data_IF_014001476303
#
_entry.id   IF_014001476303
#
_cell.length_a   1.000
_cell.length_b   1.000
_cell.length_c   1.000
_cell.angle_alpha   90.00
_cell.angle_beta   90.00
_cell.angle_gamma   90.00
#
_symmetry.space_group_name_H-M   'P 1'
#
loop_
_entity.id
_entity.type
_entity.pdbx_description
1 polymer ?
#
# COMPACT_ATOMS: atom_id res chain seq x y z
N UNK A 1 -42.40 -10.23 -56.56
CA UNK A 1 -41.64 -9.51 -58.64
C UNK A 1 -42.60 -10.47 -59.33
N UNK A 2 -42.60 -12.21 -59.49
CA UNK A 2 -42.98 -12.72 -60.97
C UNK A 2 -44.80 -12.11 -61.32
N UNK A 3 -45.89 -12.20 -60.10
CA UNK A 3 -46.76 -11.73 -60.32
C UNK A 3 -47.28 -10.59 -61.29
N UNK A 4 -46.62 -9.20 -60.19
CA UNK A 4 -46.72 -8.01 -61.21
C UNK A 4 -46.17 -7.65 -62.28
N UNK A 5 -44.92 -8.10 -62.41
CA UNK A 5 -44.39 -8.17 -63.41
C UNK A 5 -44.61 -8.90 -64.71
N UNK A 6 -45.84 -10.18 -64.43
CA UNK A 6 -46.42 -10.69 -65.75
C UNK A 6 -47.57 -9.52 -66.23
N UNK A 7 -48.29 -9.12 -64.95
CA UNK A 7 -48.99 -8.27 -65.22
C UNK A 7 -48.84 -7.03 -66.09
N UNK A 8 -47.28 -6.34 -65.71
CA UNK A 8 -47.37 -5.33 -66.55
C UNK A 8 -46.68 -6.19 -68.02
N UNK A 9 -46.00 -7.03 -68.03
CA UNK A 9 -46.34 -7.83 -69.51
C UNK A 9 -47.53 -7.92 -70.51
N UNK A 10 -48.48 -8.32 -70.03
CA UNK A 10 -50.02 -8.59 -70.39
C UNK A 10 -50.50 -7.22 -70.80
N UNK A 11 -49.86 -5.97 -69.93
CA UNK A 11 -50.98 -4.46 -70.47
C UNK A 11 -49.91 -3.90 -71.38
N UNK A 12 -48.43 -4.11 -71.48
CA UNK A 12 -47.62 -3.83 -72.56
C UNK A 12 -47.99 -4.39 -73.79
N UNK A 13 -48.35 -6.34 -74.14
CA UNK A 13 -49.06 -6.52 -74.89
C UNK A 13 -50.57 -6.46 -75.01
N UNK A 14 -51.49 -5.41 -74.19
CA UNK A 14 -52.16 -5.16 -74.63
C UNK A 14 -52.56 -3.74 -74.98
N UNK A 15 -51.15 -2.85 -74.77
CA UNK A 15 -51.31 -1.56 -75.52
C UNK A 15 -50.65 -1.32 -77.33
N UNK A 16 -49.40 -2.86 -77.19
CA UNK A 16 -49.59 -2.81 -78.39
C UNK A 16 -50.74 -2.85 -79.50
N UNK A 17 -51.69 -4.26 -78.94
CA UNK A 17 -52.94 -3.91 -79.80
C UNK A 17 -53.96 -2.75 -79.66
N UNK A 18 -54.12 -2.28 -78.88
CA UNK A 18 -54.82 -0.76 -78.69
C UNK A 18 -54.25 -0.06 -79.67
N UNK A 19 -52.82 0.43 -80.00
CA UNK A 19 -52.30 1.08 -80.90
C UNK A 19 -52.67 0.93 -82.13
N UNK A 20 -52.58 -0.29 -82.56
CA UNK A 20 -52.82 -0.76 -83.71
C UNK A 20 -54.52 -0.75 -84.11
N UNK A 21 -55.16 -0.37 -83.21
CA UNK A 21 -56.30 -0.60 -83.37
C UNK A 21 -57.14 0.64 -83.44
N UNK A 22 -56.02 1.53 -82.30
CA UNK A 22 -56.69 3.14 -82.52
C UNK A 22 -56.29 4.26 -84.12
N UNK A 23 -55.07 3.45 -84.62
CA UNK A 23 -54.67 3.60 -86.30
C UNK A 23 -56.45 3.45 -87.09
N UNK A 24 -56.03 2.43 -86.65
CA UNK A 24 -57.81 1.72 -87.85
C UNK A 24 -58.50 3.04 -87.45
N UNK A 25 -59.03 3.21 -86.23
CA UNK A 25 -60.14 4.42 -85.80
C UNK A 25 -59.95 5.74 -86.28
N UNK A 26 -58.51 6.03 -86.47
CA UNK A 26 -58.18 7.48 -86.95
C UNK A 26 -58.46 7.27 -88.31
N UNK A 27 -58.11 6.12 -89.25
CA UNK A 27 -58.54 5.88 -90.20
C UNK A 27 -60.32 6.17 -90.42
N UNK A 28 -61.01 5.31 -89.87
CA UNK A 28 -62.07 5.75 -89.76
C UNK A 28 -63.23 7.24 -89.59
N UNK A 29 -62.15 7.80 -88.64
CA UNK A 29 -62.40 9.10 -88.26
C UNK A 29 -62.39 9.86 -89.72
N UNK A 30 -61.35 10.06 -89.89
CA UNK A 30 -60.70 10.57 -91.65
C UNK A 30 -61.53 10.42 -92.89
N UNK A 31 -62.09 8.92 -92.80
CA UNK A 31 -63.06 8.35 -93.83
C UNK A 31 -64.23 9.21 -93.65
N UNK A 32 -65.06 8.92 -92.50
CA UNK A 32 -66.43 10.08 -92.05
C UNK A 32 -66.09 11.53 -92.05
N UNK A 33 -64.98 12.29 -92.24
CA UNK A 33 -64.65 13.40 -92.16
C UNK A 33 -65.03 13.44 -93.74
N UNK A 34 -64.07 12.68 -94.72
CA UNK A 34 -64.62 13.13 -96.11
C UNK A 34 -65.90 12.74 -96.96
N UNK A 35 -66.82 12.27 -96.04
CA UNK A 35 -68.10 11.66 -96.49
C UNK A 35 -69.47 13.09 -95.78
N UNK A 36 -68.76 14.36 -95.92
CA UNK A 36 -69.60 15.35 -95.57
C UNK A 36 -70.95 15.63 -96.26
N UNK A 37 -70.68 15.26 -97.84
CA UNK A 37 -72.07 15.67 -98.82
C UNK A 37 -73.16 14.46 -98.96
N UNK A 38 -72.97 13.13 -97.76
CA UNK A 38 -73.52 12.41 -98.10
C UNK A 38 -74.81 12.28 -97.42
N UNK A 39 -75.79 11.74 -98.45
CA UNK A 39 -77.42 11.66 -97.28
C UNK A 39 -77.19 11.26 -95.98
N UNK A 40 -76.54 10.19 -95.38
CA UNK A 40 -76.30 9.36 -94.32
C UNK A 40 -75.86 10.54 -93.32
N UNK A 41 -75.24 11.59 -93.74
CA UNK A 41 -73.52 11.94 -93.52
C UNK A 41 -73.81 12.08 -91.36
N UNK A 42 -75.20 12.66 -90.95
CA UNK A 42 -75.32 12.99 -89.66
C UNK A 42 -75.37 11.69 -88.81
N UNK A 43 -75.63 10.70 -89.46
CA UNK A 43 -75.49 9.16 -88.83
C UNK A 43 -74.32 8.32 -88.47
N UNK A 44 -73.30 8.81 -89.69
CA UNK A 44 -72.12 8.21 -89.99
C UNK A 44 -71.41 8.85 -88.93
N UNK A 45 -71.60 10.63 -89.06
CA UNK A 45 -70.96 11.51 -87.98
C UNK A 45 -71.10 10.25 -86.41
N UNK A 46 -72.42 11.03 -86.07
CA UNK A 46 -73.02 10.39 -84.55
C UNK A 46 -72.45 9.04 -84.44
N UNK A 47 -72.48 8.13 -85.26
CA UNK A 47 -71.68 6.80 -84.80
C UNK A 47 -69.72 6.93 -84.67
N UNK A 48 -69.37 7.75 -85.53
CA UNK A 48 -68.23 8.00 -85.30
C UNK A 48 -67.59 8.59 -84.24
N UNK A 49 -68.32 9.59 -83.33
CA UNK A 49 -68.06 10.47 -82.37
C UNK A 49 -68.55 9.24 -80.98
N UNK A 50 -69.29 8.32 -81.31
CA UNK A 50 -69.72 7.60 -80.36
C UNK A 50 -68.20 6.59 -80.38
N UNK A 51 -67.62 6.20 -81.23
CA UNK A 51 -66.41 5.07 -81.42
C UNK A 51 -64.90 5.90 -80.60
N UNK A 52 -65.01 7.42 -81.15
CA UNK A 52 -64.17 8.37 -80.99
C UNK A 52 -64.01 8.47 -79.63
N UNK A 53 -65.51 8.61 -78.58
CA UNK A 53 -65.29 8.90 -77.24
C UNK A 53 -64.95 7.07 -76.53
N UNK A 54 -65.34 6.13 -77.34
CA UNK A 54 -65.10 4.39 -76.33
C UNK A 54 -63.74 4.55 -76.67
N UNK A 55 -62.88 4.94 -77.74
CA UNK A 55 -61.33 5.02 -78.11
C UNK A 55 -60.87 5.66 -76.57
N UNK A 56 -61.37 6.90 -76.69
CA UNK A 56 -60.78 8.04 -75.68
C UNK A 56 -60.97 7.76 -74.36
N UNK A 57 -61.87 6.99 -73.74
CA UNK A 57 -62.05 6.38 -72.55
C UNK A 57 -61.41 4.96 -71.47
N UNK A 58 -61.00 4.07 -73.44
CA UNK A 58 -60.68 3.10 -73.67
C UNK A 58 -58.91 3.49 -73.23
N UNK A 59 -58.64 4.93 -74.05
CA UNK A 59 -57.30 5.30 -73.79
C UNK A 59 -56.93 6.07 -72.37
N UNK A 60 -57.32 6.30 -71.91
CA UNK A 60 -57.60 6.95 -70.13
C UNK A 60 -58.00 5.89 -69.04
N UNK A 61 -58.47 4.52 -69.52
CA UNK A 61 -58.32 3.62 -68.74
C UNK A 61 -57.44 3.04 -68.64
N UNK A 62 -57.09 2.60 -69.79
CA UNK A 62 -55.80 1.68 -69.90
C UNK A 62 -54.24 2.54 -69.46
N UNK A 63 -54.15 4.16 -69.75
CA UNK A 63 -53.04 4.64 -69.07
C UNK A 63 -53.18 4.74 -67.32
N UNK A 64 -54.52 5.10 -66.90
CA UNK A 64 -54.85 4.80 -65.55
C UNK A 64 -54.40 3.29 -64.64
N UNK A 65 -54.40 2.26 -65.79
CA UNK A 65 -54.19 0.92 -65.23
C UNK A 65 -52.62 0.60 -65.49
N UNK A 66 -52.24 1.33 -66.32
CA UNK A 66 -50.61 1.17 -66.62
C UNK A 66 -49.86 1.86 -65.62
N UNK A 67 -50.16 3.26 -65.27
CA UNK A 67 -49.97 3.94 -63.93
C UNK A 67 -50.11 2.88 -62.52
N UNK A 68 -51.26 2.42 -62.61
CA UNK A 68 -51.25 1.80 -61.06
C UNK A 68 -50.04 -0.11 -61.54
N UNK A 69 -49.99 0.06 -62.40
CA UNK A 69 -49.29 -1.34 -62.33
C UNK A 69 -47.79 -0.86 -62.32
N UNK A 70 -47.05 0.30 -62.85
CA UNK A 70 -45.76 0.73 -62.47
C UNK A 70 -45.90 1.10 -61.03
N UNK A 71 -47.16 1.82 -60.03
CA UNK A 71 -47.03 2.13 -58.59
C UNK A 71 -46.89 0.93 -58.01
N UNK A 72 -47.94 -0.16 -58.18
CA UNK A 72 -47.31 -1.64 -57.42
C UNK A 72 -46.50 -2.17 -57.42
N UNK A 73 -45.66 -1.70 -58.77
CA UNK A 73 -44.39 -2.84 -58.87
C UNK A 73 -43.27 -1.62 -58.04
N UNK A 74 -43.25 -0.28 -57.86
CA UNK A 74 -42.22 0.26 -57.28
C UNK A 74 -42.43 0.13 -55.74
N UNK A 75 -43.80 0.19 -55.28
CA UNK A 75 -43.87 -0.08 -53.71
C UNK A 75 -43.50 -1.78 -53.38
N UNK A 76 -43.52 -3.06 -54.72
CA UNK A 76 -43.58 -4.24 -54.06
C UNK A 76 -41.90 -4.13 -54.20
N UNK A 77 -41.14 -3.50 -54.94
CA UNK A 77 -39.46 -3.00 -54.60
C UNK A 77 -39.28 -2.80 -53.67
N UNK A 78 -39.71 -1.74 -53.36
CA UNK A 78 -39.43 -0.89 -51.94
C UNK A 78 -39.63 -2.01 -51.10
N UNK A 79 -40.89 -2.78 -51.11
CA UNK A 79 -41.64 -3.61 -49.33
C UNK A 79 -39.57 -4.68 -49.37
N UNK A 80 -39.89 -5.03 -50.80
CA UNK A 80 -38.23 -6.12 -50.37
C UNK A 80 -37.05 -5.58 -50.29
N UNK A 81 -36.75 -4.45 -50.67
CA UNK A 81 -35.43 -3.55 -49.83
C UNK A 81 -35.79 -3.46 -48.67
N UNK A 82 -37.19 -2.68 -48.12
CA UNK A 82 -37.15 -2.48 -46.10
C UNK A 82 -37.12 -4.04 -45.76
N UNK A 83 -37.78 -5.40 -46.38
CA UNK A 83 -37.38 -6.18 -45.48
C UNK A 83 -35.84 -6.64 -44.95
N UNK A 84 -35.28 -6.47 -46.57
CA UNK A 84 -33.56 -6.90 -46.29
C UNK A 84 -32.90 -6.09 -45.20
N UNK A 85 -33.37 -4.93 -45.67
CA UNK A 85 -32.74 -3.69 -44.37
C UNK A 85 -33.34 -3.99 -43.26
N UNK A 86 -34.59 -3.93 -42.83
CA UNK A 86 -34.97 -4.47 -41.71
C UNK A 86 -34.17 -6.00 -40.98
N UNK A 87 -34.38 -6.83 -41.83
CA UNK A 87 -33.75 -8.24 -41.36
C UNK A 87 -31.93 -8.13 -40.94
N UNK A 88 -31.39 -7.11 -41.84
CA UNK A 88 -30.32 -6.63 -41.45
C UNK A 88 -29.83 -5.80 -40.11
N UNK A 89 -30.84 -4.92 -39.70
CA UNK A 89 -30.74 -4.09 -38.37
C UNK A 89 -31.01 -4.99 -37.41
N UNK A 90 -32.19 -6.08 -37.58
CA UNK A 90 -32.70 -6.68 -36.32
C UNK A 90 -31.21 -7.80 -36.31
N UNK A 91 -30.78 -8.03 -37.35
CA UNK A 91 -29.20 -9.03 -36.74
C UNK A 91 -28.31 -8.04 -35.99
N UNK A 92 -28.13 -7.08 -36.82
CA UNK A 92 -26.99 -6.13 -36.06
C UNK A 92 -27.21 -5.90 -34.53
N UNK A 93 -28.51 -5.15 -34.18
CA UNK A 93 -29.58 -5.41 -33.19
C UNK A 93 -28.90 -6.41 -32.02
N UNK A 94 -29.06 -7.83 -32.04
CA UNK A 94 -28.59 -8.78 -31.62
C UNK A 94 -27.68 -9.13 -31.23
N UNK A 95 -26.78 -8.72 -32.25
CA UNK A 95 -24.91 -8.45 -32.31
C UNK A 95 -25.02 -7.25 -31.18
N UNK A 96 -25.16 -6.23 -31.07
CA UNK A 96 -24.91 -5.31 -30.44
C UNK A 96 -26.00 -5.30 -28.93
N UNK A 97 -26.42 -6.18 -28.98
CA UNK A 97 -27.13 -6.39 -28.01
C UNK A 97 -26.73 -7.67 -26.92
N UNK A 98 -25.71 -8.28 -26.70
CA UNK A 98 -24.76 -8.88 -26.59
C UNK A 98 -24.52 -8.54 -25.22
N UNK A 99 -23.76 -10.04 -24.01
CA UNK A 99 -23.23 -9.17 -22.59
C UNK A 99 -21.80 -9.77 -22.89
N UNK A 100 -20.96 -9.56 -23.81
CA UNK A 100 -20.01 -10.16 -24.50
C UNK A 100 -18.27 -9.15 -23.57
N UNK A 101 -18.86 -8.24 -23.11
CA UNK A 101 -17.89 -7.34 -22.70
C UNK A 101 -18.23 -7.58 -21.12
N UNK A 102 -19.06 -8.63 -20.14
CA UNK A 102 -18.82 -9.09 -18.99
C UNK A 102 -17.82 -10.45 -18.65
N UNK A 103 -17.17 -10.92 -19.51
CA UNK A 103 -16.02 -11.85 -19.99
C UNK A 103 -14.75 -10.92 -20.29
N UNK A 104 -13.97 -10.62 -19.19
CA UNK A 104 -12.69 -9.29 -19.59
C UNK A 104 -12.07 -10.46 -19.98
N UNK A 105 -11.72 -11.44 -20.60
CA UNK A 105 -11.01 -11.81 -21.22
C UNK A 105 -11.39 -11.73 -23.30
N UNK A 106 -9.82 -11.53 -23.40
CA UNK A 106 -9.64 -11.00 -25.08
C UNK A 106 -10.29 -9.32 -24.75
N UNK A 107 -10.64 -8.44 -24.22
CA UNK A 107 -11.50 -7.10 -23.88
C UNK A 107 -10.51 -6.51 -25.11
N UNK A 108 -9.55 -6.15 -25.54
CA UNK A 108 -8.71 -5.59 -26.27
C UNK A 108 -9.55 -5.75 -27.88
N UNK A 109 -8.97 -7.40 -28.33
CA UNK A 109 -9.75 -8.13 -29.60
C UNK A 109 -10.96 -7.61 -29.70
N UNK A 110 -12.68 -7.53 -28.20
CA UNK A 110 -13.60 -7.25 -28.28
C UNK A 110 -13.95 -5.79 -28.45
N UNK A 111 -13.27 -4.88 -28.08
CA UNK A 111 -13.17 -3.73 -28.62
C UNK A 111 -12.81 -3.09 -29.86
N UNK A 112 -11.66 -3.96 -29.99
CA UNK A 112 -10.95 -3.81 -31.64
C UNK A 112 -12.37 -4.03 -33.13
N UNK A 113 -12.89 -5.46 -32.68
CA UNK A 113 -14.46 -5.33 -33.11
C UNK A 113 -15.09 -5.14 -32.95
N UNK A 114 -15.35 -4.84 -32.03
CA UNK A 114 -17.00 -3.36 -31.89
C UNK A 114 -16.29 -1.93 -32.54
N UNK A 115 -14.89 -1.49 -32.51
CA UNK A 115 -14.86 -0.28 -33.98
C UNK A 115 -15.35 -0.69 -34.98
N UNK A 116 -14.92 -1.80 -35.50
CA UNK A 116 -14.93 -2.21 -36.86
C UNK A 116 -16.65 -2.74 -37.09
N UNK A 117 -17.14 -2.93 -36.25
CA UNK A 117 -18.73 -3.12 -36.38
C UNK A 117 -19.32 -2.17 -36.30
N UNK A 118 -18.80 -1.15 -35.36
CA UNK A 118 -19.44 0.65 -35.37
C UNK A 118 -18.91 1.37 -36.91
N UNK A 119 -17.78 0.99 -37.86
CA UNK A 119 -17.56 1.53 -39.27
C UNK A 119 -17.75 0.54 -39.99
N UNK A 120 -18.77 -0.97 -40.12
CA UNK A 120 -19.66 -0.89 -41.07
C UNK A 120 -21.20 -0.68 -40.85
N UNK A 121 -21.71 -0.46 -39.63
CA UNK A 121 -23.16 0.24 -39.38
C UNK A 121 -22.63 1.87 -40.03
N UNK A 122 -21.76 2.50 -39.75
CA UNK A 122 -21.99 3.61 -40.23
C UNK A 122 -21.42 3.31 -42.05
N UNK A 123 -20.86 3.19 -42.72
CA UNK A 123 -20.92 2.48 -44.14
C UNK A 123 -22.21 2.18 -44.71
N UNK A 124 -23.21 1.96 -43.94
CA UNK A 124 -24.17 1.22 -44.22
C UNK A 124 -25.52 2.31 -43.79
N UNK A 125 -24.91 3.51 -43.34
CA UNK A 125 -25.68 4.53 -42.95
C UNK A 125 -26.64 5.10 -44.20
N UNK A 126 -25.97 5.45 -45.45
CA UNK A 126 -26.32 6.00 -46.96
C UNK A 126 -26.91 4.95 -47.10
N UNK A 127 -27.34 3.85 -47.44
CA UNK A 127 -28.33 2.90 -47.39
C UNK A 127 -29.49 3.39 -47.24
N UNK A 128 -29.35 3.44 -45.76
CA UNK A 128 -30.45 3.98 -45.04
C UNK A 128 -31.27 4.82 -45.74
N UNK A 129 -30.83 5.97 -45.49
CA UNK A 129 -30.69 7.41 -45.61
C UNK A 129 -31.51 7.37 -47.47
N UNK A 130 -30.91 6.73 -47.80
CA UNK A 130 -31.23 6.60 -49.99
C UNK A 130 -32.94 5.83 -50.10
N UNK A 131 -33.02 5.01 -48.81
CA UNK A 131 -34.15 4.41 -48.99
C UNK A 131 -35.30 4.80 -48.22
N UNK A 132 -34.92 5.80 -47.38
CA UNK A 132 -36.23 6.42 -46.87
C UNK A 132 -36.70 7.54 -47.82
N UNK A 133 -35.24 8.41 -48.24
CA UNK A 133 -35.64 9.38 -49.38
C UNK A 133 -36.76 8.36 -50.59
N UNK A 134 -36.37 7.22 -50.62
CA UNK A 134 -37.12 6.91 -51.87
C UNK A 134 -38.55 6.35 -51.88
N UNK A 135 -38.69 6.02 -50.43
CA UNK A 135 -39.74 5.80 -50.09
C UNK A 135 -40.74 7.40 -49.30
N UNK A 136 -40.15 8.43 -49.21
CA UNK A 136 -40.10 9.64 -49.23
C UNK A 136 -41.10 10.23 -50.52
N UNK A 137 -40.54 10.25 -51.35
CA UNK A 137 -40.40 10.58 -52.86
C UNK A 137 -42.06 9.47 -53.63
N UNK A 138 -42.07 8.75 -53.14
CA UNK A 138 -43.70 7.75 -53.54
C UNK A 138 -44.53 8.37 -52.56
N UNK A 139 -44.16 8.61 -51.64
CA UNK A 139 -45.48 9.44 -50.49
C UNK A 139 -45.84 11.05 -51.09
N UNK A 140 -44.36 12.01 -51.54
CA UNK A 140 -44.75 13.19 -52.32
C UNK A 140 -45.94 12.59 -53.72
N UNK A 141 -46.01 11.56 -54.48
CA UNK A 141 -46.46 11.50 -55.23
C UNK A 141 -48.00 10.75 -55.14
N UNK A 142 -48.02 11.11 -53.84
CA UNK A 142 -49.49 10.48 -53.47
C UNK A 142 -49.78 9.16 -53.79
N UNK A 143 -49.29 8.15 -53.70
CA UNK A 143 -49.02 6.83 -54.13
C UNK A 143 -50.20 5.71 -53.23
N UNK A 144 -50.93 5.07 -53.48
CA UNK A 144 -52.42 4.48 -53.61
C UNK A 144 -51.63 3.69 -51.94
N UNK A 145 -50.73 3.26 -51.45
CA UNK A 145 -50.05 2.96 -50.45
C UNK A 145 -49.71 3.42 -49.62
N UNK A 146 -50.12 4.97 -49.67
CA UNK A 146 -48.85 5.99 -48.36
C UNK A 146 -49.30 5.97 -46.94
N UNK A 147 -50.25 5.38 -46.74
CA UNK A 147 -50.12 4.87 -45.68
C UNK A 147 -49.11 4.08 -44.84
N UNK A 148 -49.25 2.84 -45.61
CA UNK A 148 -48.07 1.45 -45.32
C UNK A 148 -46.86 2.17 -45.91
N UNK A 149 -46.61 2.85 -46.39
CA UNK A 149 -45.21 3.56 -46.45
C UNK A 149 -44.95 4.32 -45.71
N UNK A 150 -45.71 4.96 -45.43
CA UNK A 150 -45.52 5.95 -43.39
C UNK A 150 -45.19 5.10 -42.39
N UNK A 151 -46.06 3.79 -42.38
CA UNK A 151 -45.98 2.86 -41.14
C UNK A 151 -44.63 2.52 -41.17
N UNK A 152 -43.99 1.94 -42.55
CA UNK A 152 -42.73 1.25 -42.76
C UNK A 152 -41.55 2.18 -42.26
N UNK A 153 -41.53 3.53 -43.32
CA UNK A 153 -40.51 4.64 -42.77
C UNK A 153 -40.17 4.25 -40.97
N UNK A 154 -41.68 4.88 -40.48
CA UNK A 154 -41.46 5.05 -39.26
C UNK A 154 -40.69 4.00 -38.19
N UNK A 155 -41.41 2.57 -38.50
CA UNK A 155 -40.58 1.83 -38.37
C UNK A 155 -39.07 1.78 -38.20
N UNK A 156 -38.80 1.90 -39.55
CA UNK A 156 -37.11 2.19 -40.30
C UNK A 156 -36.23 2.55 -39.34
N UNK A 157 -36.91 4.12 -38.98
CA UNK A 157 -36.15 4.96 -37.92
C UNK A 157 -36.35 4.04 -36.63
N UNK A 158 -37.46 3.88 -36.03
CA UNK A 158 -37.15 3.33 -34.49
C UNK A 158 -36.03 2.09 -34.45
N UNK A 159 -35.90 1.50 -35.43
CA UNK A 159 -34.78 0.05 -35.71
C UNK A 159 -33.44 0.57 -35.55
N UNK A 160 -33.59 1.74 -36.43
CA UNK A 160 -32.00 2.43 -36.65
C UNK A 160 -31.30 3.25 -35.33
N UNK A 161 -32.53 3.98 -34.75
CA UNK A 161 -32.42 4.51 -33.39
C UNK A 161 -31.94 3.63 -32.27
N UNK A 162 -32.79 2.50 -32.24
CA UNK A 162 -32.32 1.15 -31.36
C UNK A 162 -31.21 0.33 -31.53
N UNK A 163 -30.59 0.38 -32.97
CA UNK A 163 -29.52 -0.16 -33.22
C UNK A 163 -28.49 1.14 -32.90
N UNK A 164 -28.15 2.45 -33.07
CA UNK A 164 -27.33 3.26 -32.38
C UNK A 164 -27.49 3.29 -30.89
N UNK A 165 -29.10 3.06 -30.22
CA UNK A 165 -28.70 3.13 -29.20
C UNK A 165 -27.51 1.67 -28.22
N UNK A 166 -28.02 0.32 -28.82
CA UNK A 166 -27.56 -0.56 -28.66
C UNK A 166 -25.87 -0.68 -28.67
N UNK A 167 -25.44 -0.07 -29.95
CA UNK A 167 -24.32 0.26 -30.31
C UNK A 167 -23.40 0.85 -29.43
N UNK A 168 -23.85 2.17 -29.13
CA UNK A 168 -23.15 2.94 -28.31
C UNK A 168 -23.07 2.55 -26.77
N UNK A 169 -24.18 1.93 -26.38
CA UNK A 169 -24.02 1.26 -25.26
C UNK A 169 -23.18 0.55 -25.05
N UNK A 170 -23.10 -0.89 -25.68
CA UNK A 170 -21.97 -2.04 -26.37
C UNK A 170 -20.49 -1.33 -25.98
N UNK A 171 -20.52 0.06 -26.49
CA UNK A 171 -18.72 1.04 -26.51
C UNK A 171 -18.61 0.75 -25.33
N UNK A 172 -19.59 1.71 -24.53
CA UNK A 172 -19.78 2.44 -23.14
C UNK A 172 -19.64 0.83 -22.14
N UNK A 173 -19.90 0.14 -22.36
CA UNK A 173 -19.75 -1.10 -21.30
C UNK A 173 -18.48 -1.49 -22.00
N UNK A 174 -18.14 -1.77 -22.72
CA UNK A 174 -16.55 -2.30 -23.43
C UNK A 174 -15.79 -1.67 -22.71
N UNK A 175 -15.79 -0.08 -22.62
CA UNK A 175 -15.21 1.21 -21.71
C UNK A 175 -15.16 0.50 -20.21
N UNK A 176 -16.19 0.47 -20.21
CA UNK A 176 -16.34 0.46 -18.43
C UNK A 176 -15.85 -0.91 -18.43
N UNK A 177 -15.74 -2.20 -18.74
CA UNK A 177 -15.12 -3.39 -18.32
C UNK A 177 -13.59 -3.25 -18.67
N UNK A 178 -13.00 -2.24 -19.35
CA UNK A 178 -11.91 -1.93 -19.32
C UNK A 178 -10.66 -0.92 -18.09
N UNK A 179 -12.24 -0.31 -17.84
CA UNK A 179 -11.72 0.54 -16.57
C UNK A 179 -11.76 -0.01 -15.46
N UNK A 180 -12.80 -1.06 -15.38
CA UNK A 180 -12.40 -2.61 -13.91
C UNK A 180 -12.04 -3.16 -14.43
N UNK A 181 -11.31 -3.43 -15.38
CA UNK A 181 -9.86 -4.16 -14.99
C UNK A 181 -8.78 -4.06 -14.58
N UNK A 182 -8.46 -2.59 -15.27
CA UNK A 182 -7.50 -1.67 -14.95
C UNK A 182 -7.20 -1.34 -13.15
N UNK A 183 -8.53 -1.09 -12.58
CA UNK A 183 -8.52 -0.80 -11.85
C UNK A 183 -8.34 -2.05 -10.83
N UNK A 184 -8.76 -3.16 -10.92
CA UNK A 184 -8.91 -4.74 -10.43
C UNK A 184 -6.81 -5.04 -10.42
N UNK A 185 -6.70 -4.78 -11.46
CA UNK A 185 -5.49 -5.12 -11.24
C UNK A 185 -4.54 -4.11 -10.01
N UNK A 186 -4.48 -3.05 -9.97
CA UNK A 186 -4.18 -2.07 -9.27
C UNK A 186 -4.88 -2.36 -7.48
N UNK A 187 -5.82 -2.95 -7.67
CA UNK A 187 -6.21 -3.15 -6.40
C UNK A 187 -5.86 -5.26 -5.94
N UNK A 188 -5.79 -5.57 -6.94
CA UNK A 188 -4.92 -6.91 -7.01
C UNK A 188 -3.54 -6.83 -6.71
N UNK A 189 -2.81 -6.12 -7.19
CA UNK A 189 -1.46 -5.75 -6.30
C UNK A 189 -1.10 -5.26 -5.40
N UNK A 190 -2.19 -4.44 -4.24
CA UNK A 190 -2.17 -4.28 -3.03
C UNK A 190 -2.87 -5.32 -2.62
N UNK A 191 -4.12 -5.78 -2.68
CA UNK A 191 -3.92 -7.80 -1.89
C UNK A 191 -2.82 -8.35 -2.33
N UNK A 192 -1.99 -8.60 -3.05
CA UNK A 192 -0.83 -9.29 -2.67
C UNK A 192 0.07 -8.66 -1.64
N UNK A 193 1.06 -7.24 -1.46
CA UNK A 193 1.02 -6.88 -0.45
C UNK A 193 0.54 -7.51 0.90
N UNK A 194 -0.80 -6.91 0.70
CA UNK A 194 -1.51 -7.15 2.38
C UNK A 194 -1.18 -8.85 2.77
N UNK A 195 -1.73 -9.32 1.92
CA UNK A 195 -1.54 -11.07 1.98
C UNK A 195 0.42 -11.58 2.44
N UNK A 196 0.78 -10.97 1.58
CA UNK A 196 2.43 -10.76 2.21
C UNK A 196 2.54 -10.36 3.62
N UNK A 197 2.14 -9.58 3.58
CA UNK A 197 2.49 -8.40 5.50
C UNK A 197 1.91 -9.39 6.67
N UNK A 198 0.66 -9.83 6.03
CA UNK A 198 -0.41 -10.62 7.24
C UNK A 198 0.25 -11.34 7.61
N UNK A 199 0.93 -12.76 6.65
CA UNK A 199 1.43 -13.70 6.77
C UNK A 199 3.07 -12.94 7.63
N UNK A 200 3.68 -12.04 8.02
CA UNK A 200 5.04 -11.87 8.22
C UNK A 200 4.62 -10.91 9.08
N UNK A 201 3.44 -10.29 9.80
CA UNK A 201 3.31 -9.98 10.83
C UNK A 201 2.22 -10.95 11.49
N UNK A 202 1.74 -12.08 11.21
CA UNK A 202 1.50 -13.44 12.05
C UNK A 202 2.69 -14.20 12.86
N UNK A 203 4.24 -14.07 12.37
CA UNK A 203 5.50 -14.39 12.66
C UNK A 203 5.65 -14.00 14.20
N UNK A 204 5.74 -14.52 15.38
CA UNK A 204 5.88 -14.21 17.02
C UNK A 204 6.74 -14.31 17.69
N UNK A 205 7.73 -15.11 17.44
CA UNK A 205 9.15 -15.59 17.45
C UNK A 205 10.43 -14.57 17.73
N UNK A 206 10.75 -13.37 18.46
CA UNK A 206 11.81 -12.62 19.15
C UNK A 206 12.71 -12.90 20.13
N UNK A 207 14.08 -13.27 19.58
CA UNK A 207 14.76 -13.47 21.16
C UNK A 207 15.08 -12.36 21.56
N UNK A 208 14.20 -12.25 23.08
CA UNK A 208 14.65 -10.86 23.85
C UNK A 208 15.83 -10.22 23.73
N UNK A 209 17.05 -10.18 23.12
CA UNK A 209 17.96 -9.51 23.27
C UNK A 209 18.12 -8.50 22.29
N UNK A 210 18.56 -7.46 23.07
CA UNK A 210 18.60 -5.84 22.34
C UNK A 210 19.07 -6.08 20.63
N UNK A 211 20.11 -6.53 20.50
CA UNK A 211 19.82 -6.55 18.91
C UNK A 211 18.80 -7.37 18.05
N UNK A 212 18.65 -8.49 18.59
CA UNK A 212 17.44 -8.69 17.63
C UNK A 212 16.24 -7.65 17.88
N UNK A 213 15.73 -7.42 19.43
CA UNK A 213 14.65 -6.48 19.05
C UNK A 213 14.57 -5.39 18.29
N UNK A 214 16.23 -4.80 18.10
CA UNK A 214 16.05 -3.28 17.28
C UNK A 214 16.39 -3.67 15.52
N UNK A 215 16.72 -5.10 15.56
CA UNK A 215 16.73 -5.47 14.06
C UNK A 215 14.83 -5.50 13.41
N UNK A 216 14.23 -6.20 14.64
CA UNK A 216 12.59 -6.52 14.70
C UNK A 216 11.51 -5.32 14.61
N UNK A 217 11.97 -4.33 15.19
CA UNK A 217 12.10 -2.53 15.36
C UNK A 217 12.14 -2.09 13.40
N UNK A 218 13.28 -2.18 13.58
CA UNK A 218 13.61 -1.75 12.23
C UNK A 218 12.99 -2.37 10.85
N UNK A 219 13.11 -2.83 10.66
CA UNK A 219 11.86 -4.03 10.14
C UNK A 219 10.32 -3.84 10.02
N UNK A 220 10.05 -3.84 11.43
CA UNK A 220 8.40 -3.10 11.39
C UNK A 220 8.19 -1.82 11.05
N UNK A 221 9.48 -0.58 10.84
CA UNK A 221 9.40 0.82 10.77
C UNK A 221 9.28 0.43 9.05
N UNK A 222 10.27 -0.50 8.90
CA UNK A 222 10.28 -0.64 7.28
C UNK A 222 8.71 -0.64 6.48
N UNK A 223 8.11 -1.95 7.00
CA UNK A 223 6.58 -2.17 6.98
C UNK A 223 5.95 -1.51 6.92
N UNK A 224 5.80 -0.52 8.16
CA UNK A 224 4.94 0.97 8.16
C UNK A 224 5.45 1.61 7.18
N UNK A 225 6.30 2.34 6.83
CA UNK A 225 6.27 2.91 5.73
C UNK A 225 6.23 2.53 4.06
N UNK A 226 6.21 1.20 3.87
CA UNK A 226 4.99 0.89 2.86
C UNK A 226 3.98 0.58 2.97
N UNK A 227 3.45 0.75 4.14
CA UNK A 227 2.30 0.96 4.59
C UNK A 227 1.56 2.00 4.21
N UNK A 228 2.73 3.15 4.56
CA UNK A 228 2.12 4.57 4.22
C UNK A 228 2.04 5.08 2.70
N UNK A 229 2.72 4.03 1.75
CA UNK A 229 2.58 4.04 0.40
C UNK A 229 1.81 3.79 -0.25
N UNK A 230 1.05 2.46 0.22
CA UNK A 230 -0.28 2.13 0.06
C UNK A 230 -1.49 2.73 0.33
N UNK A 231 -1.40 3.18 1.85
CA UNK A 231 -2.03 4.02 2.16
C UNK A 231 -2.79 5.32 1.07
N UNK A 232 -1.70 5.82 0.24
CA UNK A 232 -1.90 6.64 -0.71
C UNK A 232 -2.96 5.99 -1.82
N UNK A 233 -2.08 5.05 -2.51
CA UNK A 233 -3.06 4.17 -3.47
C UNK A 233 -4.23 3.76 -3.28
N UNK A 234 -4.88 3.35 -2.47
CA UNK A 234 -5.79 3.43 -1.47
C UNK A 234 -6.86 4.40 -1.15
N UNK A 235 -5.95 5.57 -1.10
CA UNK A 235 -6.71 7.08 -1.72
C UNK A 235 -7.63 7.05 -2.73
N UNK A 236 -6.58 7.38 -4.10
CA UNK A 236 -6.41 6.82 -5.08
C UNK A 236 -7.27 6.36 -5.61
N UNK A 237 -7.52 4.67 -5.21
CA UNK A 237 -8.41 3.98 -5.60
C UNK A 237 -9.80 4.07 -5.31
N UNK A 238 -9.79 4.82 -3.71
CA UNK A 238 -11.11 4.82 -3.65
C UNK A 238 -12.27 6.51 -4.12
N UNK A 239 -11.00 7.12 -4.49
CA UNK A 239 -11.61 8.45 -5.05
C UNK A 239 -11.94 7.74 -6.89
N UNK A 240 -11.44 7.06 -7.53
CA UNK A 240 -11.74 6.06 -8.54
C UNK A 240 -13.18 5.09 -8.70
N UNK A 241 -13.33 4.62 -7.22
CA UNK A 241 -14.61 3.55 -7.11
C UNK A 241 -15.93 4.96 -6.76
N UNK A 242 -15.55 6.00 -5.96
CA UNK A 242 -16.53 7.02 -6.36
C UNK A 242 -17.14 7.85 -7.59
N UNK A 243 -15.83 8.03 -8.57
CA UNK A 243 -16.03 8.63 -9.54
C UNK A 243 -16.91 7.50 -10.44
N UNK A 244 -16.32 6.08 -10.41
CA UNK A 244 -17.32 4.94 -11.03
C UNK A 244 -19.05 4.80 -10.65
N UNK A 245 -18.74 5.35 -9.66
CA UNK A 245 -20.36 5.66 -8.38
C UNK A 245 -21.09 6.34 -9.16
N UNK A 246 -20.57 7.66 -9.40
CA UNK A 246 -21.23 8.68 -9.84
C UNK A 246 -21.40 8.77 -11.56
N UNK A 247 -20.72 8.01 -12.41
CA UNK A 247 -21.18 7.75 -13.84
C UNK A 247 -21.94 6.40 -13.56
N UNK A 248 -22.56 5.75 -12.92
CA UNK A 248 -23.39 4.97 -13.13
C UNK A 248 -22.93 3.48 -13.70
N UNK A 249 -21.49 3.64 -13.75
CA UNK A 249 -20.53 2.44 -14.06
C UNK A 249 -21.23 0.56 -13.76
N UNK A 250 -21.41 0.13 -14.17
CA UNK A 250 -22.20 -1.02 -14.75
C UNK A 250 -21.35 -1.95 -13.21
N UNK A 251 -20.56 -2.42 -13.12
CA UNK A 251 -20.24 -2.68 -12.05
C UNK A 251 -19.72 -2.04 -10.74
N UNK A 252 -20.13 -0.85 -10.42
CA UNK A 252 -20.03 -0.23 -9.78
C UNK A 252 -20.26 -0.68 -8.04
N UNK A 253 -20.96 -1.44 -7.37
CA UNK A 253 -21.14 -2.08 -6.13
C UNK A 253 -20.41 -3.45 -6.04
N UNK A 254 -19.85 -3.75 -6.80
CA UNK A 254 -18.81 -4.74 -6.59
C UNK A 254 -17.26 -4.33 -6.50
N UNK A 255 -17.18 -2.90 -7.41
CA UNK A 255 -15.94 -2.26 -7.12
C UNK A 255 -15.84 -1.45 -6.17
N UNK A 256 -16.79 -1.36 -5.55
CA UNK A 256 -16.57 -0.34 -3.66
C UNK A 256 -16.92 -1.15 -3.05
N UNK A 257 -17.53 -2.46 -2.70
CA UNK A 257 -17.62 -3.55 -2.13
C UNK A 257 -15.85 -4.29 -1.85
N UNK A 258 -15.27 -4.15 -2.82
CA UNK A 258 -13.87 -4.61 -3.18
C UNK A 258 -12.90 -3.82 -2.27
N UNK A 259 -13.07 -2.56 -2.94
CA UNK A 259 -12.01 -2.12 -2.14
C UNK A 259 -12.86 -1.50 -0.66
N UNK A 260 -14.12 -1.60 0.24
CA UNK A 260 -14.30 -1.34 1.67
C UNK A 260 -13.63 -2.70 2.01
N UNK A 261 -13.19 -3.77 1.33
CA UNK A 261 -13.01 -5.17 2.00
C UNK A 261 -11.43 -5.12 2.29
N UNK A 262 -10.65 -4.40 0.94
CA UNK A 262 -9.14 -3.93 0.94
C UNK A 262 -8.91 -3.15 1.78
N UNK A 263 -9.69 -2.14 2.27
CA UNK A 263 -9.48 -1.16 3.10
C UNK A 263 -9.79 -1.54 4.24
N UNK A 264 -10.58 -2.25 4.43
CA UNK A 264 -10.45 -2.91 6.49
C UNK A 264 -9.45 -3.77 6.27
N UNK A 265 -8.89 -4.54 5.55
CA UNK A 265 -7.56 -5.47 5.72
C UNK A 265 -6.70 -4.34 5.93
N UNK A 266 -6.14 -3.44 5.07
CA UNK A 266 -5.49 -2.26 5.36
C UNK A 266 -5.14 -1.62 6.57
N UNK A 267 -6.60 -1.34 7.55
CA UNK A 267 -6.47 -0.83 8.60
C UNK A 267 -6.24 -1.75 9.99
N UNK A 268 -6.76 -3.07 9.26
CA UNK A 268 -6.05 -3.96 10.61
C UNK A 268 -4.61 -4.24 10.30
N UNK A 269 -4.27 -4.33 9.52
CA UNK A 269 -2.70 -4.06 9.56
C UNK A 269 -2.02 -3.12 10.34
N UNK A 270 -2.11 -1.99 9.61
CA UNK A 270 -1.76 -0.28 10.71
C UNK A 270 -1.96 -0.54 11.98
N UNK A 271 -2.99 -1.15 12.24
CA UNK A 271 -3.12 -0.81 13.80
C UNK A 271 -2.38 -2.16 14.50
N UNK A 272 -2.07 -3.22 13.89
CA UNK A 272 -1.52 -4.50 14.41
C UNK A 272 0.40 -3.92 14.07
N UNK A 273 0.54 -3.23 13.49
CA UNK A 273 1.93 -2.80 13.09
C UNK A 273 1.99 -2.00 14.15
N UNK A 274 1.10 -0.82 14.62
CA UNK A 274 1.56 0.22 15.31
C UNK A 274 1.58 -0.42 17.09
N UNK A 275 0.61 -1.17 16.92
CA UNK A 275 0.64 -2.30 18.34
C UNK A 275 2.11 -2.76 18.69
N UNK A 276 2.09 -3.53 17.52
CA UNK A 276 4.06 -3.99 17.84
C UNK A 276 4.89 -3.41 17.76
N UNK A 277 4.99 -2.51 16.97
CA UNK A 277 5.68 -1.69 17.60
C UNK A 277 6.06 -0.48 18.87
N UNK A 278 5.15 -0.66 19.27
CA UNK A 278 4.59 0.03 20.66
C UNK A 278 5.16 -1.20 21.91
N UNK A 279 4.91 -2.81 21.59
CA UNK A 279 5.58 -3.58 22.46
C UNK A 279 6.89 -3.95 22.35
N UNK A 280 7.39 -3.92 21.31
CA UNK A 280 8.73 -4.53 21.05
C UNK A 280 9.60 -2.86 21.85
N UNK A 281 9.09 -1.85 21.46
CA UNK A 281 9.92 -0.72 22.20
C UNK A 281 9.75 -0.81 23.66
N UNK A 282 8.46 -1.20 24.39
CA UNK A 282 8.62 -1.49 25.43
C UNK A 282 9.29 -2.38 25.98
N UNK A 283 9.76 -3.77 25.22
CA UNK A 283 10.23 -5.00 25.30
C UNK A 283 11.83 -4.49 25.22
N UNK A 284 12.16 -3.44 24.21
CA UNK A 284 13.57 -2.75 24.80
C UNK A 284 14.24 -1.90 25.51
N UNK A 285 13.17 -1.37 26.11
CA UNK A 285 13.39 -0.57 26.92
C UNK A 285 13.52 -1.74 28.55
N UNK A 286 12.65 -2.05 28.57
CA UNK A 286 12.97 -3.27 29.99
C UNK A 286 14.12 -4.54 29.63
N UNK A 287 14.69 -5.30 28.56
CA UNK A 287 15.48 -5.61 28.58
C UNK A 287 16.86 -4.74 28.41
N UNK A 288 16.75 -3.05 28.15
CA UNK A 288 18.16 -2.54 28.20
C UNK A 288 18.39 -2.47 29.89
N UNK A 289 16.79 -2.07 30.39
CA UNK A 289 17.03 -1.62 32.06
C UNK A 289 17.60 -3.02 32.69
N UNK A 290 17.65 -4.18 32.43
CA UNK A 290 17.89 -5.55 33.13
C UNK A 290 19.69 -6.02 32.68
N UNK A 291 20.08 -5.63 31.42
CA UNK A 291 20.96 -5.74 31.37
C UNK A 291 22.23 -4.47 31.97
N UNK A 292 21.64 -3.17 32.57
CA UNK A 292 21.93 -1.85 32.97
C UNK A 292 21.82 -2.53 35.00
N UNK A 293 20.94 -3.16 35.08
CA UNK A 293 20.91 -3.55 36.18
C UNK A 293 22.34 -5.13 36.58
N UNK A 294 22.06 -5.98 35.71
CA UNK A 294 22.67 -6.56 35.85
C UNK A 294 24.40 -6.34 35.37
N UNK A 295 24.34 -5.57 34.76
CA UNK A 295 26.01 -4.90 35.25
C UNK A 295 26.50 -4.24 36.18
N UNK A 296 24.99 -3.44 36.71
CA UNK A 296 26.04 -2.79 37.98
C UNK A 296 25.84 -3.65 39.40
N UNK A 297 24.87 -4.84 38.98
CA UNK A 297 25.44 -5.97 40.01
C UNK A 297 26.22 -6.56 39.95
N UNK A 298 26.89 -7.10 38.58
CA UNK A 298 28.03 -7.51 38.54
C UNK A 298 29.41 -6.98 38.95
N UNK A 299 29.64 -5.30 38.91
CA UNK A 299 30.59 -4.62 39.24
C UNK A 299 30.46 -4.35 40.93
N UNK A 300 29.14 -4.65 41.46
CA UNK A 300 29.35 -4.50 42.89
C UNK A 300 29.59 -5.69 43.56
N UNK A 301 29.12 -7.24 43.46
CA UNK A 301 29.46 -8.00 43.86
C UNK A 301 31.20 -8.02 43.27
N UNK A 302 31.93 -8.11 42.33
CA UNK A 302 33.04 -8.03 42.07
C UNK A 302 34.03 -7.20 43.80
N UNK A 303 33.58 -5.65 43.60
CA UNK A 303 34.21 -4.79 44.08
C UNK A 303 33.61 -4.84 45.94
N UNK A 304 32.22 -5.80 46.30
CA UNK A 304 32.37 -6.63 47.47
C UNK A 304 33.52 -7.20 47.43
N UNK A 305 33.65 -8.58 46.45
CA UNK A 305 34.99 -9.58 46.96
C UNK A 305 36.38 -8.91 46.97
N UNK A 306 36.10 -7.85 46.51
CA UNK A 306 37.73 -7.35 46.94
C UNK A 306 37.95 -6.31 48.67
N UNK A 307 36.47 -6.05 48.90
CA UNK A 307 36.58 -5.58 50.01
C UNK A 307 36.55 -6.54 51.59
N UNK A 308 36.01 -8.16 51.00
CA UNK A 308 35.99 -9.08 51.85
C UNK A 308 37.59 -9.97 51.64
N UNK A 309 38.36 -9.81 50.66
CA UNK A 309 39.54 -10.17 50.34
C UNK A 309 40.10 -10.21 51.86
N UNK A 310 40.37 -11.42 52.60
CA UNK A 310 41.32 -11.43 53.52
C UNK A 310 42.53 -11.05 52.80
N UNK A 311 43.44 -10.17 53.96
CA UNK A 311 44.74 -9.87 54.14
C UNK A 311 45.65 -9.80 55.05
N UNK A 312 46.73 -10.92 54.82
CA UNK A 312 48.18 -10.82 56.03
C UNK A 312 48.64 -9.67 56.11
N UNK A 313 48.57 -8.57 56.92
CA UNK A 313 48.92 -7.29 57.20
C UNK A 313 50.97 -7.77 57.84
N UNK A 314 51.28 -7.97 56.78
CA UNK A 314 52.94 -8.75 57.02
C UNK A 314 53.86 -7.63 57.48
N UNK A 315 53.81 -6.12 56.55
CA UNK A 315 54.65 -4.81 56.96
C UNK A 315 53.78 -3.67 56.67
N UNK A 316 54.51 -2.46 57.18
CA UNK A 316 53.97 -0.96 56.93
C UNK A 316 53.87 -0.82 55.33
N UNK A 317 54.66 -1.39 54.82
CA UNK A 317 54.46 -0.66 53.49
C UNK A 317 53.32 -1.47 52.92
N UNK A 318 52.72 -2.57 53.04
CA UNK A 318 51.77 -3.30 52.41
C UNK A 318 50.70 -3.19 52.89
N UNK A 319 50.35 -2.53 53.88
CA UNK A 319 49.42 -1.74 54.73
C UNK A 319 49.09 -0.56 54.17
N UNK A 320 50.62 0.23 53.63
CA UNK A 320 50.03 1.64 53.39
C UNK A 320 49.28 1.76 51.78
N UNK A 321 50.25 0.78 51.20
CA UNK A 321 49.69 0.37 49.80
C UNK A 321 48.47 -0.33 49.45
N UNK A 322 47.77 -1.13 50.13
CA UNK A 322 46.52 -1.41 50.42
C UNK A 322 45.31 -0.15 50.66
N UNK A 323 46.40 0.32 51.77
CA UNK A 323 44.89 2.14 52.20
C UNK A 323 44.83 2.38 50.81
N UNK A 324 45.80 3.28 50.21
CA UNK A 324 46.14 3.73 49.03
C UNK A 324 44.41 3.04 48.08
N UNK A 325 44.98 1.39 47.63
CA UNK A 325 44.02 1.32 47.08
C UNK A 325 42.57 0.82 47.31
N UNK A 326 42.41 1.36 48.63
CA UNK A 326 41.00 1.48 49.29
C UNK A 326 40.35 3.20 49.11
N UNK A 327 41.20 3.83 49.14
CA UNK A 327 41.02 4.99 49.02
C UNK A 327 40.98 5.33 47.27
N UNK A 328 41.75 4.69 46.01
CA UNK A 328 40.71 4.66 44.84
C UNK A 328 40.07 4.15 44.90
N UNK A 329 39.53 2.97 45.26
CA UNK A 329 38.04 2.35 45.33
C UNK A 329 37.32 2.95 46.16
N UNK A 330 37.67 3.81 47.00
CA UNK A 330 36.27 4.69 47.36
C UNK A 330 35.55 5.79 46.44
N UNK A 331 37.11 6.35 45.79
CA UNK A 331 36.90 7.02 44.79
C UNK A 331 36.12 6.65 43.30
N UNK A 332 36.05 5.52 42.93
CA UNK A 332 35.25 5.18 42.03
C UNK A 332 34.19 4.44 42.09
N UNK A 333 33.85 4.31 43.31
CA UNK A 333 32.50 4.18 44.23
C UNK A 333 31.74 5.13 44.29
N UNK A 334 32.00 6.58 44.79
CA UNK A 334 31.71 7.84 44.84
C UNK A 334 31.60 8.43 43.43
N UNK A 335 32.01 8.03 42.41
CA UNK A 335 31.82 8.15 40.83
C UNK A 335 30.88 7.36 40.75
N UNK A 336 30.59 6.53 40.41
CA UNK A 336 29.66 5.49 40.16
C UNK A 336 28.09 5.50 40.93
N UNK A 337 28.04 5.52 42.35
CA UNK A 337 27.20 6.28 42.74
C UNK A 337 26.08 6.55 42.20
N UNK A 338 26.19 7.91 41.17
CA UNK A 338 25.04 7.84 41.06
C UNK A 338 24.15 7.65 39.01
N UNK A 339 25.44 7.49 38.64
CA UNK A 339 24.79 5.72 37.62
C UNK A 339 23.89 4.65 38.11
N UNK A 340 24.50 4.08 39.46
CA UNK A 340 23.52 3.07 39.99
C UNK A 340 22.25 3.62 40.13
N UNK A 341 22.11 4.65 41.28
CA UNK A 341 20.99 5.51 41.43
C UNK A 341 20.16 5.79 40.70
N UNK A 342 20.31 6.13 39.59
CA UNK A 342 19.65 6.69 37.54
C UNK A 342 19.14 5.02 37.20
N UNK A 343 20.23 4.17 37.40
CA UNK A 343 19.25 2.44 37.38
C UNK A 343 18.33 2.43 38.02
N UNK A 344 18.91 2.29 39.19
CA UNK A 344 17.52 2.38 40.42
C UNK A 344 16.27 3.24 40.28
N UNK A 345 16.62 3.90 39.82
CA UNK A 345 15.16 5.17 39.59
C UNK A 345 14.40 4.84 38.25
N UNK A 346 15.29 4.59 37.67
CA UNK A 346 14.70 3.88 36.17
C UNK A 346 13.72 2.73 36.39
N UNK A 347 13.94 2.01 36.62
CA UNK A 347 13.68 0.35 37.46
C UNK A 347 12.11 0.33 38.27
N UNK A 348 12.37 1.67 39.06
CA UNK A 348 11.53 1.88 40.35
C UNK A 348 10.20 2.46 39.18
N UNK A 349 10.55 3.25 37.73
CA UNK A 349 9.08 3.63 37.21
C UNK A 349 9.06 3.02 35.99
N UNK A 350 10.03 1.53 36.20
CA UNK A 350 9.15 1.11 34.69
C UNK A 350 8.17 -0.02 35.09
N UNK A 351 7.66 0.06 36.12
CA UNK A 351 5.70 -0.16 36.50
C UNK A 351 5.88 -1.52 35.91
N UNK A 352 6.73 -2.50 36.55
CA UNK A 352 6.71 -3.77 36.26
C UNK A 352 7.69 -4.54 37.48
N UNK A 353 6.70 -5.69 38.17
CA UNK A 353 7.20 -5.89 39.04
C UNK A 353 8.60 -6.41 39.18
N UNK A 354 9.03 -7.66 38.05
CA UNK A 354 10.19 -7.92 37.75
C UNK A 354 11.66 -7.27 38.05
N UNK A 355 11.31 -5.89 37.50
CA UNK A 355 12.07 -5.23 37.65
C UNK A 355 12.53 -4.32 38.59
N UNK A 356 11.49 -4.23 39.52
CA UNK A 356 11.52 -3.49 41.02
C UNK A 356 12.17 -4.34 41.56
N UNK A 357 12.05 -6.05 42.03
CA UNK A 357 12.72 -6.68 42.60
C UNK A 357 14.00 -6.86 42.33
N UNK A 358 14.60 -6.83 41.59
CA UNK A 358 15.79 -6.57 40.89
C UNK A 358 16.18 -5.46 41.46
N UNK A 359 16.02 -4.25 41.37
CA UNK A 359 16.16 -3.40 41.84
C UNK A 359 16.32 -2.95 43.11
N UNK A 360 15.49 -3.51 43.73
CA UNK A 360 15.38 -3.66 45.10
C UNK A 360 16.81 -4.27 45.75
N UNK A 361 16.59 -5.40 45.31
CA UNK A 361 18.03 -6.28 45.48
C UNK A 361 19.70 -5.73 45.42
N UNK A 362 19.29 -5.02 43.86
CA UNK A 362 20.43 -4.05 43.53
C UNK A 362 20.87 -2.79 44.68
N UNK A 363 19.85 -2.30 45.67
CA UNK A 363 19.79 -1.56 46.42
C UNK A 363 20.55 -1.87 47.81
N UNK A 364 19.99 -3.26 48.50
CA UNK A 364 20.73 -4.15 48.74
C UNK A 364 21.78 -4.09 48.93
N UNK A 365 22.47 -4.60 47.82
CA UNK A 365 24.00 -4.97 47.63
C UNK A 365 24.65 -3.65 47.37
N UNK A 366 24.14 -2.82 47.24
CA UNK A 366 24.91 -1.29 47.28
C UNK A 366 24.72 -1.26 48.66
N UNK A 367 24.21 -0.60 49.20
CA UNK A 367 24.38 -0.38 50.48
C UNK A 367 25.12 -1.28 51.41
N UNK A 368 25.11 -2.80 51.08
CA UNK A 368 26.17 -4.05 50.78
C UNK A 368 27.50 -3.51 51.18
N UNK A 369 28.05 -3.34 49.62
CA UNK A 369 29.27 -2.38 49.48
C UNK A 369 29.80 -1.43 50.33
N UNK A 370 28.55 -0.50 50.70
CA UNK A 370 29.58 0.34 51.40
C UNK A 370 29.82 1.09 53.11
N UNK A 371 28.67 -0.60 53.36
CA UNK A 371 28.95 -1.16 54.61
C UNK A 371 30.43 -1.43 54.49
N UNK A 372 30.66 -2.69 53.86
CA UNK A 372 32.10 -3.77 53.84
C UNK A 372 33.60 -2.38 53.37
N UNK A 373 33.26 -1.61 52.74
CA UNK A 373 34.04 -0.54 52.78
C UNK A 373 34.65 0.25 53.57
N UNK A 374 33.79 0.48 54.59
CA UNK A 374 33.49 1.13 55.53
C UNK A 374 34.63 0.52 57.00
N UNK A 375 34.18 -0.98 56.80
CA UNK A 375 34.47 -1.62 57.64
C UNK A 375 36.05 -2.29 57.16
N UNK A 376 36.47 -2.35 55.84
CA UNK A 376 37.88 -2.53 55.54
C UNK A 376 38.85 -1.26 55.49
N UNK A 377 38.35 -0.07 55.54
CA UNK A 377 38.66 1.07 55.85
C UNK A 377 39.26 0.86 58.10
N UNK A 378 38.06 0.63 58.50
CA UNK A 378 38.60 0.31 60.15
C UNK A 378 39.91 -0.45 60.15
N UNK A 379 39.69 -1.60 59.24
CA UNK A 379 40.63 -2.83 59.81
C UNK A 379 41.93 -2.63 59.10
N UNK A 380 41.63 -1.64 58.22
CA UNK A 380 43.13 -1.56 57.51
C UNK A 380 43.91 -0.17 58.25
N UNK A 381 43.04 0.54 59.37
CA UNK A 381 43.29 1.65 60.08
C UNK A 381 44.01 1.02 60.95
N UNK A 382 43.30 0.16 61.72
CA UNK A 382 44.12 -0.77 63.17
C UNK A 382 45.10 -1.25 62.74
N UNK A 383 44.99 -2.28 61.03
CA UNK A 383 46.34 -2.37 60.89
C UNK A 383 47.53 -2.06 60.95
N UNK A 384 46.96 -0.61 60.49
CA UNK A 384 48.48 0.38 60.47
C UNK A 384 49.08 0.80 61.52
N UNK A 385 48.20 1.05 62.48
CA UNK A 385 48.55 1.50 63.31
C UNK A 385 49.83 0.54 64.60
N UNK A 386 48.94 -0.58 64.34
CA UNK A 386 49.75 -2.21 64.94
C UNK A 386 50.94 -1.78 64.39
N UNK A 387 51.49 -1.97 62.86
CA UNK A 387 52.33 -2.05 61.99
C UNK A 387 53.38 -0.97 62.12
N UNK A 388 52.93 0.21 62.14
CA UNK A 388 53.83 1.29 62.89
C UNK A 388 54.30 1.14 64.40
N UNK A 389 53.70 0.18 64.86
CA UNK A 389 53.87 -0.12 66.61
C UNK A 389 55.06 -0.96 66.20
N UNK A 390 55.11 -2.35 65.69
CA UNK A 390 55.90 -3.07 65.17
C UNK A 390 56.96 -2.38 64.65
N UNK A 391 56.91 -1.58 63.51
CA UNK A 391 58.37 -1.04 63.23
C UNK A 391 58.95 -0.29 64.05
N UNK A 392 58.47 0.83 64.69
CA UNK A 392 59.13 1.68 65.88
C UNK A 392 59.66 0.38 66.38
N UNK A 393 59.00 -0.18 67.35
CA UNK A 393 59.73 -1.15 68.32
C UNK A 393 60.95 -2.30 67.33
N UNK A 394 60.97 -2.61 66.46
CA UNK A 394 62.16 -2.94 65.52
C UNK A 394 62.86 -2.41 65.35
N UNK A 395 63.05 -0.85 65.36
CA UNK A 395 64.00 0.33 65.19
C UNK A 395 64.86 0.23 66.69
N UNK A 396 63.80 0.26 67.53
CA UNK A 396 64.21 0.36 68.58
C UNK A 396 64.79 -0.92 69.55
N UNK A 397 64.60 -2.12 69.23
CA UNK A 397 65.64 -3.24 69.69
C UNK A 397 66.90 -2.76 68.12
N UNK A 398 66.65 -2.60 67.05
CA UNK A 398 68.13 -2.27 66.27
C UNK A 398 68.74 -1.56 66.42
N UNK A 399 68.02 -0.39 67.62
CA UNK A 399 69.33 0.73 67.65
C UNK A 399 69.84 0.06 68.79
N UNK A 400 69.10 -0.36 70.10
CA UNK A 400 69.50 -1.09 71.23
C UNK A 400 70.84 -2.28 70.96
N UNK A 401 70.58 -3.14 70.01
CA UNK A 401 71.61 -3.91 69.46
C UNK A 401 72.85 -3.17 69.14
N UNK A 402 72.74 -2.13 68.41
CA UNK A 402 73.52 -1.73 67.72
C UNK A 402 73.98 -0.64 68.73
N UNK A 403 73.66 0.05 69.68
CA UNK A 403 74.29 0.33 70.89
C UNK A 403 75.31 -0.35 72.15
N UNK A 404 74.48 -1.55 72.39
CA UNK A 404 75.07 -2.68 72.83
C UNK A 404 76.09 -2.94 72.28
N UNK A 405 76.10 -3.24 70.97
CA UNK A 405 77.46 -3.82 70.60
C UNK A 405 78.70 -3.06 70.39
N UNK A 406 78.02 -1.57 70.33
CA UNK A 406 79.26 -0.85 70.59
C UNK A 406 79.90 -0.55 72.05
N UNK A 407 78.91 -1.24 73.34
CA UNK A 407 79.18 -0.60 74.59
C UNK A 407 80.18 -2.41 74.75
N UNK A 408 80.06 -3.44 74.02
CA UNK A 408 80.46 -4.80 74.11
C UNK A 408 81.56 -5.12 73.54
N UNK A 409 81.56 -4.13 72.55
CA UNK A 409 82.84 -4.57 71.27
C UNK A 409 83.89 -3.62 71.84
N UNK A 410 84.02 -3.15 72.69
CA UNK A 410 85.20 -2.67 73.26
C UNK A 410 85.88 -3.07 74.28
N UNK A 411 86.55 -4.57 73.53
CA UNK A 411 87.60 -4.75 73.94
C UNK A 411 88.99 -3.93 73.87
N UNK A 412 89.27 -3.76 75.34
CA UNK A 412 90.27 -3.31 75.97
C UNK A 412 91.92 -3.15 75.57
N UNK A 413 92.20 -2.26 74.71
CA UNK A 413 93.38 -2.10 74.34
C UNK A 413 93.83 -0.95 75.40
N UNK A 414 94.84 -1.21 76.31
CA UNK A 414 94.98 -0.52 77.35
C UNK A 414 96.48 0.50 77.30
N UNK A 415 95.79 1.79 76.40
CA UNK A 415 96.30 2.76 76.38
C UNK A 415 95.71 4.18 76.92
N UNK A 416 96.09 4.74 78.21
CA UNK A 416 95.66 6.13 78.36
C UNK A 416 95.05 7.11 77.78
N UNK A 417 95.50 7.22 76.24
CA UNK A 417 94.54 7.76 75.00
C UNK A 417 93.39 7.28 74.59
N UNK A 418 93.41 5.65 74.80
CA UNK A 418 92.57 4.90 74.43
C UNK A 418 91.10 4.99 75.15
N UNK A 419 91.39 5.02 76.67
CA UNK A 419 90.73 5.21 78.01
C UNK A 419 89.97 6.52 77.95
N UNK A 420 90.44 7.62 77.60
CA UNK A 420 89.66 9.05 77.18
C UNK A 420 88.92 8.89 76.27
N UNK A 421 89.02 8.34 75.14
CA UNK A 421 88.65 8.12 73.84
C UNK A 421 87.41 7.30 74.29
N UNK A 422 87.38 6.32 75.02
CA UNK A 422 86.15 5.22 75.39
C UNK A 422 85.28 6.30 76.83
N UNK A 423 85.85 7.16 77.81
CA UNK A 423 85.13 7.26 78.46
C UNK A 423 84.42 8.73 77.90
N UNK A 424 84.89 9.51 77.02
CA UNK A 424 84.20 10.27 76.19
C UNK A 424 83.27 9.77 75.25
N UNK A 425 83.13 8.57 74.51
CA UNK A 425 81.97 7.78 73.93
C UNK A 425 81.35 7.06 74.74
N UNK A 426 81.71 6.30 75.82
CA UNK A 426 80.79 6.72 77.05
C UNK A 426 79.62 7.78 77.81
N UNK A 427 80.18 8.78 77.97
CA UNK A 427 79.54 9.90 78.28
C UNK A 427 78.51 10.43 77.39
N UNK A 428 79.20 10.45 75.80
CA UNK A 428 78.36 10.68 74.89
C UNK A 428 76.94 9.30 74.27
N UNK A 429 76.89 8.04 74.17
CA UNK A 429 76.47 7.13 74.61
C UNK A 429 75.41 7.47 75.71
N UNK A 430 75.54 7.63 77.02
CA UNK A 430 74.54 8.21 78.11
C UNK A 430 73.69 9.38 77.75
N UNK A 431 74.68 10.05 77.29
CA UNK A 431 73.84 11.64 76.63
C UNK A 431 72.57 11.08 75.69
N UNK A 432 73.13 10.09 74.87
CA UNK A 432 71.92 9.82 73.64
C UNK A 432 71.11 8.95 74.16
N UNK A 433 71.82 8.11 75.59
CA UNK A 433 70.47 7.34 76.04
C UNK A 433 69.42 7.97 76.74
N UNK A 434 69.79 8.94 77.34
CA UNK A 434 69.02 9.99 78.21
C UNK A 434 67.77 10.85 77.26
N UNK A 435 68.63 11.18 75.86
CA UNK A 435 67.94 11.77 74.84
C UNK A 435 66.68 10.59 73.95
N UNK A 436 67.07 9.38 73.82
CA UNK A 436 66.27 8.13 73.26
C UNK A 436 64.81 7.83 74.43
N UNK A 437 65.61 7.38 76.07
CA UNK A 437 64.40 7.67 76.88
C UNK A 437 63.36 9.01 76.85
N UNK A 438 63.78 10.02 77.35
CA UNK A 438 62.72 11.47 76.82
C UNK A 438 61.89 11.35 75.67
N UNK A 439 62.74 10.90 74.24
CA UNK A 439 61.93 10.70 72.83
C UNK A 439 60.70 9.66 73.58
N UNK A 440 60.92 8.63 73.92
CA UNK A 440 60.17 7.08 73.92
C UNK A 440 58.96 7.50 74.85
N UNK A 441 59.08 8.44 75.57
CA UNK A 441 58.45 8.52 76.77
C UNK A 441 57.51 9.83 76.32
N UNK A 442 58.14 10.86 75.52
CA UNK A 442 56.58 11.79 75.40
C UNK A 442 56.25 11.11 73.69
N UNK A 443 56.83 10.07 72.80
CA UNK A 443 55.86 9.05 72.06
C UNK A 443 55.06 8.67 72.54
N UNK A 444 54.93 7.58 73.40
CA UNK A 444 53.62 7.13 74.43
C UNK A 444 52.84 8.54 74.98
N UNK A 445 53.37 9.36 75.35
CA UNK A 445 52.30 10.31 75.73
C UNK A 445 51.05 10.81 74.83
N UNK A 446 51.84 10.85 73.85
CA UNK A 446 50.89 11.65 72.92
C UNK A 446 49.97 10.57 72.20
N UNK A 447 49.99 9.48 72.46
CA UNK A 447 49.21 8.38 71.93
C UNK A 447 47.81 8.11 72.76
N UNK A 448 47.94 8.78 74.02
CA UNK A 448 46.75 8.52 75.33
C UNK A 448 45.85 10.04 75.51
N UNK A 449 45.98 10.66 74.10
CA UNK A 449 45.24 11.49 73.81
C UNK A 449 44.46 11.52 72.41
#
# INVERSE_FOLDING_TARGET
MSSVEALIRKQENFEEICFTNFEKIQEIEMMARDLKDHEDFEVIQSRCEEICRRRDALKEANQRRKDILQDAKALQQLLLEMYEITNWMSEKIRVASDDSYKDLTNLLSKTQKHAAFEAEILANHSRVVDFTKQAENLLEEKHFASVEIQEHIQNLENLWEDLMNATNLKKERLRDAYDALQFKHKLDDINYWLEETEVQIESEEYDPNVAALLLEINKIQEMGKEAEEYSQNLRLLSDIAEEFQQRNHFSKDEIISQVKKTTQRYRHIEDTLQKKESKLHESLLLTRLDNDISDEMCWIEENVKICEADHRYNDLMSVQALQKKLQALETEIASREPLILSVMERGQRSNNDASALKVHHLEERFQYLKDAISLRRLRLADALEAQKYYFEATQAEMWMKEKLSQVVGADAERDIYSVQIQVRRGNVSRLNLDLFVKGTEVAFKLRDV
#
